data_IF_687933237969
#
_entry.id   IF_687933237969
#
_cell.length_a   1.000
_cell.length_b   1.000
_cell.length_c   1.000
_cell.angle_alpha   90.00
_cell.angle_beta   90.00
_cell.angle_gamma   90.00
#
_symmetry.space_group_name_H-M   'P 1'
#
loop_
_entity.id
_entity.type
_entity.pdbx_description
1 polymer ?
#
# COMPACT_ATOMS: atom_id res chain seq x y z
N UNK A 1 2.37 -5.68 8.23
CA UNK A 1 1.98 -4.14 8.60
C UNK A 1 2.11 -3.99 9.94
N UNK A 2 2.34 -2.76 10.31
CA UNK A 2 3.43 -2.67 11.27
C UNK A 2 2.32 -1.39 12.55
N UNK A 3 2.59 -1.21 14.30
CA UNK A 3 1.97 -0.17 14.72
C UNK A 3 3.20 0.77 14.96
N UNK A 4 3.30 1.67 14.34
CA UNK A 4 4.77 2.40 15.07
C UNK A 4 4.66 3.71 16.17
N UNK A 5 3.01 3.73 16.69
CA UNK A 5 2.81 4.62 18.01
C UNK A 5 4.10 4.21 19.16
N UNK A 6 3.97 3.34 19.04
CA UNK A 6 4.87 3.06 20.88
C UNK A 6 6.51 2.68 20.63
N UNK A 7 7.15 3.12 19.34
CA UNK A 7 8.67 2.73 18.88
C UNK A 7 9.09 4.05 19.60
N UNK A 8 10.27 4.01 20.11
CA UNK A 8 11.03 5.08 20.19
C UNK A 8 11.21 6.33 18.71
N UNK A 9 10.99 7.45 19.54
CA UNK A 9 11.37 8.39 17.95
C UNK A 9 12.47 7.96 17.75
N UNK A 10 12.79 8.24 16.33
CA UNK A 10 13.95 8.10 15.69
C UNK A 10 14.27 6.35 15.35
N UNK A 11 13.33 5.45 15.30
CA UNK A 11 13.29 3.99 15.24
C UNK A 11 13.10 3.70 13.73
N UNK A 12 12.34 4.43 13.33
CA UNK A 12 11.93 4.38 11.51
C UNK A 12 12.98 5.71 11.23
N UNK A 13 13.48 5.78 10.01
CA UNK A 13 14.18 6.63 8.60
C UNK A 13 13.17 6.63 7.73
N UNK A 14 12.85 7.19 6.65
CA UNK A 14 12.56 7.64 5.31
C UNK A 14 13.74 7.26 4.70
N UNK A 15 13.30 6.40 3.46
CA UNK A 15 14.59 5.93 2.58
C UNK A 15 14.91 7.20 1.95
N UNK A 16 14.28 8.19 1.82
CA UNK A 16 14.16 9.77 1.26
C UNK A 16 15.35 10.57 1.83
N UNK A 17 14.87 10.54 3.17
CA UNK A 17 15.79 11.01 4.24
C UNK A 17 17.47 10.66 4.45
N UNK A 18 17.70 9.50 4.38
CA UNK A 18 18.75 8.52 4.53
C UNK A 18 19.14 8.56 2.85
N UNK A 19 18.80 8.77 1.83
CA UNK A 19 19.49 8.72 0.31
C UNK A 19 19.95 10.29 0.00
N UNK A 20 19.33 11.21 1.13
CA UNK A 20 19.61 12.64 0.91
C UNK A 20 20.72 13.31 1.77
N UNK A 21 20.72 11.81 2.99
CA UNK A 21 22.82 11.95 3.59
C UNK A 21 23.64 11.50 2.56
N UNK A 22 23.09 10.65 2.29
CA UNK A 22 24.01 9.39 1.37
C UNK A 22 24.33 10.02 0.34
N UNK A 23 23.91 10.56 -0.77
CA UNK A 23 24.08 11.26 -2.07
C UNK A 23 24.93 12.12 -2.39
N UNK A 24 25.41 12.75 -1.10
CA UNK A 24 26.33 13.68 -1.14
C UNK A 24 28.14 13.08 -1.20
N UNK A 25 27.71 11.51 -0.54
CA UNK A 25 29.27 10.93 -0.38
C UNK A 25 29.32 10.13 -1.48
N UNK A 26 30.77 9.91 -1.70
CA UNK A 26 31.40 9.88 -3.44
C UNK A 26 31.18 8.54 -4.28
N UNK A 27 29.98 7.63 -4.14
CA UNK A 27 29.52 6.98 -4.65
C UNK A 27 28.04 7.43 -5.72
N UNK A 28 28.62 7.23 -6.66
CA UNK A 28 27.84 7.61 -8.06
C UNK A 28 26.71 6.93 -8.07
N UNK A 29 26.53 5.84 -7.20
CA UNK A 29 25.43 4.60 -7.33
C UNK A 29 24.67 5.68 -6.42
N UNK A 30 25.38 6.14 -5.26
CA UNK A 30 23.86 6.44 -4.49
C UNK A 30 23.06 8.03 -4.80
N UNK A 31 24.38 8.54 -5.67
CA UNK A 31 23.46 10.29 -6.37
C UNK A 31 22.58 9.27 -7.82
N UNK A 32 22.91 8.80 -8.05
CA UNK A 32 22.12 8.18 -8.97
C UNK A 32 20.87 7.01 -8.71
N UNK A 33 20.72 6.49 -7.49
CA UNK A 33 19.76 6.12 -6.97
C UNK A 33 18.32 7.33 -6.49
N UNK A 34 19.23 8.62 -5.47
CA UNK A 34 18.64 9.98 -5.00
C UNK A 34 18.01 10.51 -6.27
N UNK A 35 18.60 10.91 -7.17
CA UNK A 35 18.03 11.38 -8.29
C UNK A 35 17.16 10.57 -8.90
N UNK A 36 16.59 9.21 -9.22
CA UNK A 36 15.88 8.23 -9.32
C UNK A 36 14.68 8.46 -8.50
N UNK A 37 14.50 8.47 -7.09
CA UNK A 37 13.46 8.04 -5.73
C UNK A 37 13.22 9.28 -5.86
N UNK A 38 14.17 11.18 -5.93
CA UNK A 38 13.55 12.08 -5.60
C UNK A 38 13.01 12.38 -6.91
N UNK A 39 13.01 12.25 -7.93
CA UNK A 39 12.64 12.70 -9.32
C UNK A 39 11.30 11.92 -10.02
N UNK A 40 11.19 11.26 -11.16
CA UNK A 40 10.06 10.80 -11.86
C UNK A 40 9.56 9.12 -11.15
N UNK A 41 10.59 8.57 -10.32
CA UNK A 41 10.60 6.98 -10.43
C UNK A 41 9.89 7.26 -8.30
N UNK A 42 9.35 8.16 -8.33
CA UNK A 42 9.37 8.36 -6.41
C UNK A 42 8.09 7.22 -6.58
N UNK A 43 8.15 6.19 -6.29
CA UNK A 43 7.04 5.13 -5.47
C UNK A 43 6.52 5.29 -4.93
N UNK A 44 6.62 5.83 -3.41
CA UNK A 44 6.13 5.58 -2.40
C UNK A 44 7.39 5.52 -1.11
N UNK A 45 7.19 5.43 0.35
CA UNK A 45 8.42 5.90 1.34
C UNK A 45 8.17 4.23 2.25
N UNK A 46 6.96 3.49 1.94
CA UNK A 46 6.61 2.59 2.92
C UNK A 46 6.69 1.24 2.53
N UNK A 47 6.95 0.98 1.36
CA UNK A 47 7.60 -0.68 0.98
C UNK A 47 8.63 -0.94 1.81
N UNK A 48 8.83 -1.72 2.83
CA UNK A 48 9.86 -2.24 2.88
C UNK A 48 9.89 -3.46 2.28
N UNK A 49 10.85 -3.44 1.46
CA UNK A 49 12.08 -4.52 0.65
C UNK A 49 12.90 -6.06 2.22
N UNK A 50 11.92 -6.46 2.22
CA UNK A 50 12.07 -7.44 2.94
C UNK A 50 10.95 -8.04 4.07
N UNK A 51 11.77 -9.01 4.99
CA UNK A 51 11.44 -9.71 6.20
C UNK A 51 10.86 -8.50 7.33
N UNK A 52 10.35 -8.24 7.83
CA UNK A 52 9.26 -7.21 9.22
C UNK A 52 8.65 -8.04 10.02
N UNK A 53 9.65 -8.77 10.87
CA UNK A 53 9.04 -9.63 11.95
C UNK A 53 9.50 -8.99 13.33
N UNK A 54 8.65 -8.10 13.99
CA UNK A 54 9.21 -7.15 14.88
C UNK A 54 8.06 -7.88 15.93
N UNK A 55 8.21 -8.56 17.14
CA UNK A 55 7.18 -9.43 18.14
C UNK A 55 6.27 -8.87 18.54
N UNK A 56 4.53 -8.97 18.48
CA UNK A 56 3.82 -8.12 18.87
C UNK A 56 3.48 -7.10 18.57
N UNK A 57 4.38 -6.67 17.37
CA UNK A 57 4.22 -5.12 16.91
C UNK A 57 3.92 -4.95 15.66
N UNK A 58 3.73 -6.25 14.66
CA UNK A 58 3.43 -6.22 13.81
C UNK A 58 2.14 -7.60 13.60
N UNK A 59 2.06 -7.31 12.01
CA UNK A 59 1.01 -8.73 11.28
C UNK A 59 1.42 -9.12 10.27
N UNK A 60 1.83 -10.58 9.62
CA UNK A 60 2.61 -10.67 8.14
C UNK A 60 1.01 -11.43 7.54
N UNK A 61 1.00 -11.00 5.88
CA UNK A 61 0.65 -11.57 5.22
C UNK A 61 1.12 -11.87 4.34
N UNK A 62 0.74 -12.96 3.53
CA UNK A 62 1.31 -13.61 2.53
C UNK A 62 0.94 -13.03 1.05
N UNK A 63 1.66 -12.83 0.14
CA UNK A 63 0.95 -12.32 -1.32
C UNK A 63 0.14 -13.16 -1.75
N UNK A 64 0.03 -14.79 -1.58
CA UNK A 64 -1.20 -15.86 -1.50
C UNK A 64 -2.51 -15.35 -1.08
N UNK A 65 -2.46 -15.16 0.01
CA UNK A 65 -3.84 -15.02 1.10
C UNK A 65 -4.20 -13.30 0.33
N UNK A 66 -3.94 -12.17 0.18
CA UNK A 66 -3.85 -11.45 -1.02
C UNK A 66 -4.74 -11.48 -2.59
N UNK A 67 -4.29 -12.37 -2.97
CA UNK A 67 -4.36 -13.34 -4.43
C UNK A 67 -5.46 -13.62 -4.17
N UNK A 68 -5.91 -14.95 -3.14
CA UNK A 68 -6.73 -15.74 -2.75
C UNK A 68 -8.14 -14.67 -2.57
N UNK A 69 -7.68 -13.79 -2.12
CA UNK A 69 -8.73 -13.05 -1.38
C UNK A 69 -9.68 -11.78 -2.56
N UNK A 70 -8.98 -11.65 -3.54
CA UNK A 70 -9.27 -10.88 -4.74
C UNK A 70 -8.80 -9.98 -5.07
N UNK A 71 -7.49 -9.85 -4.62
CA UNK A 71 -6.34 -8.57 -4.69
C UNK A 71 -6.14 -8.38 -6.16
N UNK A 72 -5.79 -9.49 -7.39
CA UNK A 72 -6.46 -9.35 -8.87
C UNK A 72 -7.18 -9.03 -9.78
N UNK A 73 -8.36 -9.49 -9.00
CA UNK A 73 -10.10 -9.99 -9.12
C UNK A 73 -11.00 -8.19 -8.67
N UNK A 74 -11.41 -8.52 -7.50
CA UNK A 74 -11.70 -7.67 -7.27
C UNK A 74 -11.02 -6.12 -6.36
N UNK A 75 -10.45 -6.39 -6.13
CA UNK A 75 -10.03 -4.95 -4.92
C UNK A 75 -9.41 -4.16 -6.57
N UNK A 76 -7.96 -4.57 -7.01
CA UNK A 76 -7.27 -3.53 -7.82
C UNK A 76 -7.03 -4.51 -9.46
N UNK A 77 -7.62 -5.09 -10.27
CA UNK A 77 -6.96 -5.35 -11.36
C UNK A 77 -6.23 -4.85 -12.30
N UNK A 78 -5.85 -3.55 -12.00
CA UNK A 78 -4.95 -2.79 -12.75
C UNK A 78 -3.51 -3.42 -12.46
N UNK A 79 -2.98 -4.41 -11.37
CA UNK A 79 -2.21 -4.77 -10.53
C UNK A 79 -1.63 -6.33 -11.56
N UNK A 80 -2.83 -6.74 -12.21
CA UNK A 80 -2.52 -8.07 -12.66
C UNK A 80 -2.58 -7.61 -14.79
N UNK A 81 -2.52 -6.71 -14.78
CA UNK A 81 -2.22 -6.46 -16.32
C UNK A 81 -0.85 -6.69 -17.10
N UNK A 82 -0.73 -7.30 -18.21
CA UNK A 82 0.44 -8.08 -18.74
C UNK A 82 1.66 -6.93 -19.18
N UNK A 83 1.50 -6.00 -19.27
CA UNK A 83 2.24 -4.69 -19.30
C UNK A 83 2.95 -3.96 -18.20
N UNK A 84 2.39 -4.66 -16.84
CA UNK A 84 3.16 -4.29 -16.13
C UNK A 84 4.71 -5.42 -15.58
N UNK A 85 5.76 -4.81 -16.43
CA UNK A 85 7.01 -5.23 -16.41
C UNK A 85 7.57 -5.01 -14.96
N UNK A 86 7.21 -5.51 -13.84
CA UNK A 86 7.78 -5.54 -12.50
C UNK A 86 9.12 -5.49 -12.28
N UNK A 87 10.33 -6.00 -13.09
CA UNK A 87 11.42 -5.57 -13.21
C UNK A 87 11.79 -4.23 -13.08
N UNK A 88 11.39 -3.84 -13.84
CA UNK A 88 11.25 -2.36 -13.63
C UNK A 88 10.23 -1.49 -12.67
N UNK A 89 9.93 -1.91 -12.22
CA UNK A 89 8.39 -1.87 -10.65
C UNK A 89 8.68 -0.15 -10.52
N UNK A 90 9.26 0.74 -10.48
CA UNK A 90 9.26 2.00 -10.37
C UNK A 90 8.39 2.73 -11.57
N UNK A 91 8.91 2.35 -13.15
CA UNK A 91 8.05 2.78 -13.54
C UNK A 91 6.55 1.80 -13.95
N UNK A 92 6.87 0.95 -14.16
CA UNK A 92 4.97 0.13 -13.65
C UNK A 92 4.35 0.60 -13.00
N UNK A 93 4.68 0.98 -11.82
CA UNK A 93 4.19 1.64 -10.38
C UNK A 93 3.53 3.47 -11.34
N UNK A 94 4.98 4.34 -11.30
CA UNK A 94 4.57 5.56 -11.59
C UNK A 94 4.04 5.71 -13.06
N UNK A 95 4.27 5.16 -14.02
CA UNK A 95 3.62 5.26 -15.19
C UNK A 95 2.61 4.35 -16.11
N UNK A 96 2.01 3.87 -15.42
CA UNK A 96 0.98 2.74 -15.57
C UNK A 96 -0.26 2.42 -14.49
N UNK A 97 0.49 2.06 -13.30
CA UNK A 97 -0.48 1.96 -12.17
C UNK A 97 -1.06 3.10 -11.70
N UNK A 98 -0.48 3.87 -11.25
CA UNK A 98 -0.50 5.37 -10.51
C UNK A 98 -1.26 5.74 -11.39
N UNK A 99 -1.64 5.93 -13.13
CA UNK A 99 -2.63 6.33 -14.40
C UNK A 99 -3.78 5.75 -14.35
N UNK A 100 -3.82 4.13 -14.28
CA UNK A 100 -4.72 3.60 -13.90
C UNK A 100 -5.71 3.65 -12.76
N UNK A 101 -4.96 3.56 -11.54
CA UNK A 101 -5.63 3.91 -10.53
C UNK A 101 -6.63 5.15 -10.42
N UNK A 102 -6.13 6.40 -11.14
CA UNK A 102 -6.55 7.22 -10.88
C UNK A 102 -7.20 7.47 -11.93
N UNK A 103 -7.87 6.85 -13.30
CA UNK A 103 -8.26 6.61 -13.96
C UNK A 103 -9.65 6.30 -13.78
N UNK A 104 -9.60 5.38 -12.66
CA UNK A 104 -10.82 4.32 -12.29
C UNK A 104 -12.02 4.72 -11.84
N UNK A 105 -13.41 3.89 -12.10
CA UNK A 105 -14.72 4.22 -11.77
C UNK A 105 -14.87 4.57 -9.83
N UNK A 106 -16.29 5.32 -9.86
CA UNK A 106 -16.34 5.08 -7.98
C UNK A 106 -16.77 3.90 -7.75
N UNK A 107 -16.23 2.97 -6.34
CA UNK A 107 -16.61 2.33 -5.50
C UNK A 107 -17.53 1.07 -5.50
N UNK A 108 -18.07 -0.10 -5.86
CA UNK A 108 -18.87 -0.54 -6.05
C UNK A 108 -19.06 -1.22 -3.86
N UNK A 109 -20.35 -1.45 -3.50
CA UNK A 109 -20.64 -2.13 -2.54
C UNK A 109 -19.69 -3.57 -2.56
N UNK A 110 -19.53 -4.15 -3.48
CA UNK A 110 -18.68 -5.62 -3.58
C UNK A 110 -17.40 -5.98 -3.08
N UNK A 111 -16.77 -4.25 -3.60
CA UNK A 111 -15.68 -4.30 -3.29
C UNK A 111 -15.05 -4.11 -1.75
N UNK A 112 -16.08 -2.82 -1.30
CA UNK A 112 -15.63 -2.54 -0.07
C UNK A 112 -15.84 -3.88 0.72
N UNK A 113 -17.20 -4.39 1.00
CA UNK A 113 -17.07 -6.02 1.43
C UNK A 113 -15.81 -6.80 1.37
N UNK A 114 -15.12 -6.66 -0.09
CA UNK A 114 -14.12 -7.91 -0.31
C UNK A 114 -12.90 -7.20 0.70
N UNK A 115 -12.55 -5.71 0.87
CA UNK A 115 -11.75 -5.50 1.39
C UNK A 115 -11.91 -5.38 2.38
N UNK A 116 -12.74 -5.67 2.97
CA UNK A 116 -13.03 -5.54 5.05
C UNK A 116 -12.58 -7.15 5.24
N UNK A 117 -13.52 -8.11 4.22
CA UNK A 117 -13.34 -9.77 4.77
C UNK A 117 -12.02 -10.06 4.45
N UNK A 118 -11.20 -9.79 3.14
CA UNK A 118 -9.68 -9.99 3.13
C UNK A 118 -8.91 -9.47 4.15
N UNK A 119 -9.40 -7.86 5.05
CA UNK A 119 -8.55 -7.64 5.72
C UNK A 119 -8.69 -8.34 7.22
N UNK A 120 -10.02 -8.34 7.56
CA UNK A 120 -9.64 -9.70 8.28
C UNK A 120 -9.28 -10.93 8.56
N UNK A 121 -9.53 -11.44 7.68
CA UNK A 121 -8.98 -12.96 7.23
C UNK A 121 -7.33 -12.68 7.18
N UNK A 122 -6.96 -11.84 6.68
CA UNK A 122 -5.30 -11.58 6.33
C UNK A 122 -4.61 -11.20 8.01
N UNK A 123 -5.24 -10.15 8.65
CA UNK A 123 -4.89 -9.60 9.83
C UNK A 123 -5.81 -8.99 11.03
N UNK A 124 -6.81 -9.77 11.07
CA UNK A 124 -7.25 -9.94 12.24
C UNK A 124 -7.76 -8.47 12.02
N UNK A 125 -8.59 -8.46 13.79
CA UNK A 125 -9.18 -6.92 14.05
C UNK A 125 -8.13 -5.60 14.49
N UNK A 126 -6.79 -6.25 14.73
CA UNK A 126 -6.04 -5.11 14.98
C UNK A 126 -5.77 -4.03 14.02
N UNK A 127 -5.69 -4.67 12.70
CA UNK A 127 -5.26 -3.96 11.49
C UNK A 127 -6.36 -4.57 10.48
N UNK A 128 -7.70 -4.71 10.44
CA UNK A 128 -8.75 -4.66 9.75
C UNK A 128 -8.83 -3.37 8.93
N UNK A 129 -9.39 -2.42 9.84
CA UNK A 129 -9.38 -1.05 9.58
C UNK A 129 -8.14 -0.01 8.36
N UNK A 130 -7.32 -0.13 9.01
CA UNK A 130 -6.26 0.23 8.25
C UNK A 130 -5.76 -0.82 7.01
N UNK A 131 -6.00 -1.83 6.79
CA UNK A 131 -5.43 -2.59 6.00
C UNK A 131 -6.48 -2.34 4.33
N UNK A 132 -7.99 -2.11 4.82
CA UNK A 132 -9.15 -2.20 4.02
C UNK A 132 -9.24 -1.39 3.29
N UNK A 133 -8.81 -0.20 4.46
CA UNK A 133 -8.60 1.56 3.66
C UNK A 133 -7.32 1.49 2.55
N UNK A 134 -6.59 1.16 3.33
CA UNK A 134 -4.76 0.76 2.12
C UNK A 134 -5.64 0.15 0.61
N UNK A 135 -6.01 -1.21 0.95
CA UNK A 135 -6.54 -1.77 -0.06
C UNK A 135 -7.50 -0.90 -0.95
N UNK A 136 -8.71 -0.30 -0.18
CA UNK A 136 -9.72 0.43 -0.86
C UNK A 136 -8.69 1.97 -1.91
N UNK A 137 -7.66 2.13 -1.59
CA UNK A 137 -6.85 2.85 -1.20
C UNK A 137 -6.29 3.53 -2.67
N UNK A 138 -6.05 1.80 -3.21
CA UNK A 138 -5.81 0.96 -4.51
C UNK A 138 -6.39 1.61 -6.09
N UNK A 139 -7.28 2.97 -5.97
CA UNK A 139 -7.92 3.54 -6.65
C UNK A 139 -8.27 4.74 -6.58
N UNK A 140 -9.31 5.10 -7.85
CA UNK A 140 -9.21 6.67 -7.82
C UNK A 140 -10.29 7.19 -6.71
N UNK A 141 -9.74 8.67 -6.58
CA UNK A 141 -10.15 9.22 -5.43
C UNK A 141 -11.63 10.04 -5.56
N UNK A 142 -12.09 9.47 -6.68
CA UNK A 142 -14.11 9.64 -6.86
C UNK A 142 -14.41 8.01 -5.79
N UNK A 143 -13.99 8.38 -4.24
CA UNK A 143 -14.56 7.48 -3.32
C UNK A 143 -16.34 8.56 -3.00
N UNK A 144 -17.15 7.16 -2.85
CA UNK A 144 -18.18 7.46 -1.72
C UNK A 144 -17.71 6.83 -0.33
N UNK A 145 -17.08 8.40 -0.34
CA UNK A 145 -16.53 8.65 1.63
C UNK A 145 -18.10 8.27 2.35
N UNK A 146 -19.33 8.69 1.96
CA UNK A 146 -20.24 8.14 2.86
C UNK A 146 -20.47 6.39 2.75
N UNK A 147 -20.96 5.87 1.55
CA UNK A 147 -20.59 4.23 1.50
C UNK A 147 -19.73 3.58 1.98
N UNK A 148 -18.51 3.93 2.38
CA UNK A 148 -17.58 3.47 3.06
C UNK A 148 -17.60 3.89 4.33
N UNK A 149 -17.67 5.08 4.67
CA UNK A 149 -17.76 5.63 5.98
C UNK A 149 -19.24 5.08 6.98
N UNK A 150 -20.20 4.68 5.82
CA UNK A 150 -21.02 3.92 6.56
C UNK A 150 -21.10 2.24 6.80
N UNK A 151 -20.52 1.23 5.53
CA UNK A 151 -19.83 0.33 5.68
C UNK A 151 -19.31 0.00 7.02
N UNK A 152 -18.36 0.97 7.43
CA UNK A 152 -17.24 0.65 8.07
C UNK A 152 -18.58 0.77 9.49
N UNK A 153 -19.18 1.78 9.86
CA UNK A 153 -19.86 2.26 10.74
C UNK A 153 -20.76 1.12 11.20
N UNK A 154 -21.69 0.74 10.14
CA UNK A 154 -22.64 -0.70 10.25
C UNK A 154 -21.83 -1.86 10.70
N UNK A 155 -20.48 -2.03 10.63
CA UNK A 155 -19.73 -3.28 10.97
C UNK A 155 -19.11 -2.94 12.29
N UNK A 156 -18.97 -1.86 12.92
CA UNK A 156 -17.96 -1.73 14.00
C UNK A 156 -18.58 -0.67 15.40
N UNK A 157 -19.39 -0.21 14.56
CA UNK A 157 -20.13 0.53 15.72
C UNK A 157 -21.72 -0.02 15.87
N UNK A 158 -22.09 -1.36 15.71
CA UNK A 158 -23.81 -2.18 15.72
C UNK A 158 -24.43 -1.31 17.32
N UNK A 159 -25.66 -0.55 16.61
CA UNK A 159 -26.33 -0.25 17.44
C UNK A 159 -25.57 -0.02 19.15
#
# INVERSE_FOLDING_TARGET
>A
MIDTRDFPEQTFLRDLDALEWLHEDLDPEFKRLYNYRNGRFYFGEYLTQGYLDITGKCVEMTMQQLVDGGLFTVICPALDKPQNDWKEWPKAVCNRLRVDIASNKAVDQKQIRTAIFLARDCVGDRFLVPLALMLLGLRSRQSDNAAIANAFRSLFTGM
#
